data_IF_247716179494
#
_entry.id   IF_247716179494
#
_cell.length_a   1.000
_cell.length_b   1.000
_cell.length_c   1.000
_cell.angle_alpha   90.00
_cell.angle_beta   90.00
_cell.angle_gamma   90.00
#
_symmetry.space_group_name_H-M   'P 1'
#
loop_
_entity.id
_entity.type
_entity.pdbx_description
1 polymer ?
#
# COMPACT_ATOMS: atom_id res chain seq x y z
N UNK A 1 -26.72 -0.11 -79.33
CA UNK A 1 -26.42 -1.03 -77.78
C UNK A 1 -24.90 -1.59 -78.08
N UNK A 2 -24.63 -0.75 -77.47
CA UNK A 2 -22.96 -1.60 -76.93
C UNK A 2 -22.85 -1.24 -75.43
N UNK A 3 -21.74 -2.22 -74.97
CA UNK A 3 -21.06 -2.46 -73.50
C UNK A 3 -20.71 -1.68 -72.91
N UNK A 4 -20.62 -1.94 -71.51
CA UNK A 4 -19.82 -1.59 -70.16
C UNK A 4 -18.34 -0.95 -70.15
N UNK A 5 -18.02 0.02 -69.41
CA UNK A 5 -17.38 0.81 -69.23
C UNK A 5 -16.75 -0.10 -68.41
N UNK A 6 -15.45 -0.72 -68.63
CA UNK A 6 -14.43 -1.55 -67.66
C UNK A 6 -12.89 -0.48 -68.22
N UNK A 7 -12.56 0.60 -67.80
CA UNK A 7 -10.94 0.92 -67.42
C UNK A 7 -11.13 2.74 -67.23
N UNK A 8 -11.50 3.61 -66.01
CA UNK A 8 -10.80 4.83 -65.82
C UNK A 8 -11.16 5.35 -63.73
N UNK A 9 -11.03 4.24 -62.78
CA UNK A 9 -10.92 4.69 -61.23
C UNK A 9 -9.91 3.95 -60.46
N UNK A 10 -8.47 3.22 -61.12
CA UNK A 10 -7.32 3.36 -60.52
C UNK A 10 -6.18 4.11 -60.60
N UNK A 11 -6.14 4.99 -59.10
CA UNK A 11 -4.99 5.50 -58.48
C UNK A 11 -4.33 6.50 -59.75
N UNK A 12 -4.70 7.63 -59.40
CA UNK A 12 -3.76 8.72 -59.51
C UNK A 12 -3.24 8.82 -57.48
N UNK A 13 -1.85 8.52 -57.51
CA UNK A 13 -1.59 8.94 -56.26
C UNK A 13 -0.54 8.13 -55.49
N UNK A 14 0.14 7.12 -55.84
CA UNK A 14 0.99 6.88 -55.26
C UNK A 14 2.64 7.73 -55.54
N UNK A 15 2.38 8.67 -54.84
CA UNK A 15 3.74 9.44 -54.53
C UNK A 15 4.21 8.90 -53.66
N UNK A 16 5.13 8.74 -53.89
CA UNK A 16 6.23 7.68 -52.37
C UNK A 16 6.18 8.86 -51.52
N UNK A 17 6.47 8.50 -50.46
CA UNK A 17 6.36 9.34 -49.16
C UNK A 17 7.89 9.68 -48.64
N UNK A 18 8.74 9.40 -49.80
CA UNK A 18 10.13 10.26 -49.33
C UNK A 18 9.79 11.75 -50.06
N UNK A 19 8.93 12.02 -50.53
CA UNK A 19 8.48 13.54 -50.68
C UNK A 19 7.76 14.64 -49.73
N UNK A 20 7.13 13.49 -48.77
CA UNK A 20 6.32 14.61 -47.77
C UNK A 20 7.06 14.41 -46.37
N UNK A 21 8.51 14.06 -46.29
CA UNK A 21 9.35 14.10 -45.16
C UNK A 21 8.50 13.07 -43.79
N UNK A 22 7.31 12.49 -43.93
CA UNK A 22 6.68 11.66 -43.16
C UNK A 22 6.48 9.98 -43.66
N UNK A 23 7.30 9.12 -43.01
CA UNK A 23 7.36 7.92 -42.77
C UNK A 23 6.10 7.12 -42.18
N UNK A 24 5.56 5.95 -42.73
CA UNK A 24 4.57 5.21 -42.51
C UNK A 24 4.98 4.40 -41.06
N UNK A 25 4.39 3.65 -40.43
CA UNK A 25 4.92 2.77 -39.36
C UNK A 25 5.33 1.51 -40.07
N UNK A 26 4.88 1.02 -41.24
CA UNK A 26 5.44 0.15 -42.22
C UNK A 26 6.55 -0.15 -42.83
N UNK A 27 7.25 1.25 -43.24
CA UNK A 27 8.28 1.99 -43.66
C UNK A 27 9.26 2.05 -42.51
N UNK A 28 9.07 2.53 -41.01
CA UNK A 28 9.83 2.51 -39.83
C UNK A 28 10.27 0.83 -39.68
N UNK A 29 9.10 0.61 -39.82
CA UNK A 29 9.33 -1.83 -39.28
C UNK A 29 10.09 -2.33 -40.53
N UNK A 30 10.48 -1.47 -41.70
CA UNK A 30 11.18 -2.37 -42.77
C UNK A 30 12.36 -1.84 -42.63
N UNK A 31 12.91 -0.68 -42.23
CA UNK A 31 14.03 -0.54 -41.15
C UNK A 31 14.87 -1.30 -40.61
N UNK A 32 13.86 -2.37 -39.56
CA UNK A 32 14.32 -2.81 -38.36
C UNK A 32 15.38 -3.87 -39.24
N UNK A 33 16.38 -4.61 -38.50
CA UNK A 33 16.82 -6.36 -38.75
C UNK A 33 16.46 -7.02 -38.87
N UNK A 34 16.16 -8.01 -39.90
CA UNK A 34 14.83 -9.15 -40.49
C UNK A 34 14.86 -9.98 -38.64
N UNK A 35 15.35 -10.42 -38.01
CA UNK A 35 14.90 -10.95 -36.42
C UNK A 35 14.01 -10.36 -35.76
N UNK A 36 13.95 -8.74 -35.86
CA UNK A 36 13.19 -8.12 -35.27
C UNK A 36 11.60 -7.43 -36.02
N UNK A 37 12.22 -7.93 -37.22
CA UNK A 37 10.47 -7.77 -38.18
C UNK A 37 9.98 -8.40 -37.90
N UNK A 38 10.31 -10.24 -37.72
CA UNK A 38 9.54 -11.18 -37.50
C UNK A 38 8.65 -11.13 -36.02
N UNK A 39 9.59 -10.74 -34.91
CA UNK A 39 8.95 -10.34 -33.85
C UNK A 39 7.87 -9.19 -34.05
N UNK A 40 7.58 -8.53 -34.37
CA UNK A 40 6.75 -7.21 -34.76
C UNK A 40 5.44 -7.72 -35.48
N UNK A 41 6.12 -8.51 -36.04
CA UNK A 41 4.67 -8.84 -37.23
C UNK A 41 3.88 -10.21 -36.86
N UNK A 42 4.50 -10.78 -35.66
CA UNK A 42 3.77 -11.84 -35.25
C UNK A 42 2.87 -11.81 -33.79
N UNK A 43 2.82 -10.59 -33.62
CA UNK A 43 1.53 -9.81 -32.78
C UNK A 43 0.85 -8.42 -33.23
N UNK A 44 -0.10 -9.00 -33.50
CA UNK A 44 -1.49 -7.84 -33.55
C UNK A 44 -1.67 -7.20 -32.74
N UNK A 45 -1.28 -7.39 -31.46
CA UNK A 45 -1.16 -6.04 -30.10
C UNK A 45 -0.31 -5.10 -30.36
N UNK A 46 0.83 -4.92 -31.07
CA UNK A 46 1.35 -3.91 -31.00
C UNK A 46 0.92 -2.36 -31.43
N UNK A 47 -0.23 -2.97 -32.13
CA UNK A 47 -0.71 -1.46 -32.59
C UNK A 47 -1.39 -0.51 -31.78
N UNK A 48 -1.15 -0.97 -30.98
CA UNK A 48 -1.55 0.30 -29.69
C UNK A 48 -0.13 1.51 -29.41
N UNK A 49 -0.74 2.61 -30.22
CA UNK A 49 0.36 3.47 -29.99
C UNK A 49 1.12 3.98 -28.56
N UNK A 50 2.19 3.39 -27.93
CA UNK A 50 2.91 4.08 -26.93
C UNK A 50 3.93 3.15 -26.13
N UNK A 51 4.19 1.91 -26.91
CA UNK A 51 5.30 0.66 -26.63
C UNK A 51 6.13 0.61 -27.19
N UNK A 52 6.79 1.23 -28.42
CA UNK A 52 7.77 1.54 -29.22
C UNK A 52 9.07 1.70 -28.64
N UNK A 53 8.58 2.80 -27.89
CA UNK A 53 9.75 3.30 -26.90
C UNK A 53 10.50 2.43 -26.00
N UNK A 54 9.58 1.37 -25.26
CA UNK A 54 9.64 0.67 -23.96
C UNK A 54 9.87 -0.93 -24.52
N UNK A 55 9.96 -0.61 -25.95
CA UNK A 55 10.23 -2.27 -26.63
C UNK A 55 11.61 -2.14 -26.53
N UNK A 56 12.10 -0.95 -27.65
CA UNK A 56 13.51 -0.87 -27.82
C UNK A 56 14.20 -0.47 -26.59
N UNK A 57 13.63 0.05 -25.53
CA UNK A 57 14.37 0.40 -24.26
C UNK A 57 14.96 -1.05 -23.31
N UNK A 58 14.53 -2.07 -23.49
CA UNK A 58 14.31 -3.44 -23.68
C UNK A 58 15.50 -4.45 -24.06
N UNK A 59 15.78 -3.80 -25.23
CA UNK A 59 16.90 -5.12 -26.23
C UNK A 59 18.18 -3.89 -26.80
N UNK A 60 18.71 -2.80 -26.87
CA UNK A 60 19.64 -2.54 -27.55
C UNK A 60 20.94 -1.24 -26.39
N UNK A 61 21.38 -2.04 -26.89
CA UNK A 61 22.50 -1.25 -26.61
C UNK A 61 23.15 0.57 -27.06
N UNK A 62 23.75 1.38 -25.73
CA UNK A 62 23.24 3.20 -26.43
C UNK A 62 23.81 3.56 -27.89
N UNK A 63 24.53 2.89 -28.14
CA UNK A 63 25.17 3.56 -29.51
C UNK A 63 23.53 2.84 -30.49
N UNK A 64 22.88 2.30 -30.21
CA UNK A 64 22.44 1.49 -31.59
C UNK A 64 20.49 2.54 -31.43
N UNK A 65 20.19 3.33 -29.99
CA UNK A 65 19.06 4.15 -29.88
C UNK A 65 20.01 5.69 -30.00
N UNK A 66 21.08 5.94 -29.90
CA UNK A 66 21.74 6.88 -30.53
C UNK A 66 21.55 6.86 -32.25
N UNK A 67 21.86 5.79 -33.23
CA UNK A 67 21.77 5.96 -34.39
C UNK A 67 19.97 5.71 -34.71
N UNK A 68 19.12 5.16 -34.50
CA UNK A 68 17.68 5.10 -34.24
C UNK A 68 17.30 6.67 -34.39
N UNK A 69 17.60 7.58 -32.95
CA UNK A 69 17.27 8.44 -32.97
C UNK A 69 17.83 9.48 -34.05
N UNK A 70 18.94 9.74 -34.12
CA UNK A 70 19.51 10.35 -35.15
C UNK A 70 18.99 10.52 -36.35
N UNK A 71 18.82 9.38 -36.59
CA UNK A 71 18.01 8.68 -38.45
C UNK A 71 16.60 9.54 -38.27
N UNK A 72 15.85 9.25 -37.18
CA UNK A 72 14.23 9.70 -36.85
C UNK A 72 14.54 11.19 -36.67
N UNK A 73 15.52 11.73 -36.24
CA UNK A 73 15.73 13.14 -36.39
C UNK A 73 15.81 13.76 -37.41
N UNK A 74 16.68 13.07 -38.44
CA UNK A 74 17.07 13.25 -39.77
C UNK A 74 16.23 13.32 -40.78
N UNK A 75 14.73 12.34 -40.89
CA UNK A 75 14.10 12.21 -41.30
C UNK A 75 12.69 12.62 -41.32
N UNK A 76 12.64 13.60 -39.77
CA UNK A 76 11.34 14.74 -40.09
C UNK A 76 9.71 13.70 -39.21
N UNK A 77 10.39 13.64 -37.76
CA UNK A 77 9.01 13.18 -36.95
C UNK A 77 8.34 14.54 -36.81
N UNK A 78 6.72 14.17 -36.69
CA UNK A 78 5.87 14.83 -36.38
C UNK A 78 6.13 15.87 -35.08
N UNK A 79 5.72 16.81 -34.56
CA UNK A 79 5.90 17.55 -33.54
C UNK A 79 5.37 16.87 -32.37
N UNK A 80 4.79 15.69 -32.49
CA UNK A 80 3.37 14.92 -31.10
C UNK A 80 4.70 13.98 -30.85
N UNK A 81 5.41 13.19 -31.95
CA UNK A 81 5.97 12.35 -31.64
C UNK A 81 8.03 12.58 -31.35
N UNK A 82 7.82 13.87 -31.49
CA UNK A 82 9.59 14.85 -31.43
C UNK A 82 9.00 14.72 -29.85
N UNK A 83 7.87 15.15 -29.42
CA UNK A 83 7.62 15.33 -28.14
C UNK A 83 7.59 14.32 -27.00
N UNK A 84 6.70 13.15 -27.35
CA UNK A 84 7.11 11.73 -26.72
C UNK A 84 8.45 11.42 -26.58
N UNK A 85 9.54 11.56 -27.86
CA UNK A 85 10.81 11.22 -27.82
C UNK A 85 11.54 11.84 -26.80
N UNK A 86 11.75 13.05 -26.72
CA UNK A 86 12.27 14.35 -25.88
C UNK A 86 11.52 14.08 -24.30
N UNK A 87 10.45 13.81 -24.32
CA UNK A 87 9.96 13.40 -23.00
C UNK A 87 10.31 12.36 -22.22
N UNK A 88 10.91 10.87 -23.42
CA UNK A 88 11.40 9.69 -23.32
C UNK A 88 13.08 10.25 -22.19
N UNK A 89 13.66 11.17 -23.51
CA UNK A 89 15.23 11.91 -23.35
C UNK A 89 15.62 11.88 -21.75
N UNK A 90 14.66 12.93 -21.57
CA UNK A 90 14.46 14.00 -19.98
C UNK A 90 13.94 13.27 -19.14
N UNK A 91 13.39 12.09 -19.35
CA UNK A 91 12.85 11.46 -18.00
C UNK A 91 14.58 10.10 -18.09
N UNK A 92 15.64 10.39 -18.70
CA UNK A 92 16.58 9.28 -18.45
C UNK A 92 17.06 10.47 -18.05
N UNK A 93 18.08 11.56 -18.45
CA UNK A 93 18.45 12.50 -18.06
C UNK A 93 17.92 12.97 -16.32
N UNK A 94 17.00 13.17 -15.73
CA UNK A 94 16.43 13.51 -14.67
C UNK A 94 16.81 11.88 -13.35
N UNK A 95 16.75 11.15 -14.31
CA UNK A 95 16.78 9.67 -13.41
C UNK A 95 19.20 9.98 -13.58
N UNK A 96 19.30 9.59 -14.33
CA UNK A 96 20.96 9.74 -13.89
C UNK A 96 21.06 11.10 -12.68
N UNK A 97 20.99 12.07 -13.08
CA UNK A 97 20.82 13.09 -11.93
C UNK A 97 20.71 12.99 -10.58
N UNK A 98 19.62 12.06 -10.61
CA UNK A 98 19.51 11.21 -9.13
C UNK A 98 20.40 10.35 -8.59
N UNK A 99 20.74 9.05 -9.87
CA UNK A 99 21.74 8.36 -9.55
C UNK A 99 23.30 9.03 -9.24
N UNK A 100 23.75 10.70 -9.85
CA UNK A 100 24.85 11.00 -9.34
C UNK A 100 24.80 11.67 -7.98
N UNK A 101 23.34 12.10 -7.58
CA UNK A 101 23.13 12.97 -6.45
C UNK A 101 23.19 11.72 -5.02
N UNK A 102 22.68 10.70 -5.16
CA UNK A 102 22.81 9.82 -4.26
C UNK A 102 24.26 8.85 -4.90
N UNK A 103 24.95 9.19 -5.69
CA UNK A 103 26.48 8.90 -5.27
C UNK A 103 27.35 9.72 -4.72
N UNK A 104 26.93 10.82 -3.90
CA UNK A 104 27.81 12.33 -3.86
C UNK A 104 26.92 12.17 -2.18
N UNK A 105 25.73 11.58 -1.51
CA UNK A 105 24.73 11.76 -0.89
C UNK A 105 26.03 10.53 -0.19
N UNK A 106 26.40 9.29 -0.15
CA UNK A 106 27.10 8.82 0.33
C UNK A 106 29.08 9.01 0.68
N UNK A 107 29.13 10.40 0.33
CA UNK A 107 30.46 10.86 0.61
C UNK A 107 30.92 11.54 1.01
N UNK A 108 30.19 12.18 1.74
CA UNK A 108 30.21 13.50 3.09
C UNK A 108 30.16 12.87 4.33
N UNK A 109 31.55 12.45 4.40
CA UNK A 109 31.80 12.12 6.08
C UNK A 109 31.91 13.60 6.69
N UNK A 110 31.34 14.30 7.18
CA UNK A 110 31.65 15.42 7.81
C UNK A 110 32.60 15.09 9.05
N UNK A 111 33.58 15.96 9.32
CA UNK A 111 34.68 15.73 10.42
C UNK A 111 33.59 16.45 11.58
N UNK A 112 34.08 15.73 12.67
CA UNK A 112 33.28 16.75 14.15
C UNK A 112 34.30 18.12 14.42
N UNK A 113 33.10 18.63 13.90
CA UNK A 113 33.25 20.00 14.53
C UNK A 113 33.27 20.33 16.29
N UNK A 114 33.79 21.12 16.48
CA UNK A 114 34.04 21.62 18.13
C UNK A 114 33.12 21.41 19.13
N UNK A 115 33.40 20.21 20.07
CA UNK A 115 32.49 20.19 21.22
C UNK A 115 31.97 21.21 21.86
N UNK A 116 30.80 21.92 21.56
CA UNK A 116 29.96 22.89 22.16
C UNK A 116 29.42 21.57 23.62
N UNK A 117 30.13 22.09 24.86
CA UNK A 117 29.78 21.27 26.16
C UNK A 117 28.24 21.96 26.39
N UNK A 118 27.27 21.67 26.46
CA UNK A 118 26.14 22.00 26.82
C UNK A 118 26.05 21.55 28.27
N UNK A 119 25.64 22.69 28.85
CA UNK A 119 26.01 22.32 30.37
C UNK A 119 24.80 21.07 30.80
N UNK A 120 24.95 20.49 32.20
CA UNK A 120 24.69 19.34 32.31
C UNK A 120 23.74 18.28 31.74
N UNK A 121 23.72 17.13 31.94
CA UNK A 121 23.48 15.84 31.23
C UNK A 121 22.44 15.54 32.63
N UNK A 122 22.97 15.80 33.78
CA UNK A 122 22.70 15.32 35.49
C UNK A 122 21.01 16.00 35.74
N UNK A 123 20.10 16.82 35.07
CA UNK A 123 19.24 17.07 35.25
C UNK A 123 18.24 16.72 34.23
N UNK A 124 18.01 15.67 33.97
CA UNK A 124 16.81 14.82 32.94
C UNK A 124 16.09 14.53 33.51
N UNK A 125 17.24 13.50 35.01
CA UNK A 125 16.28 12.33 35.84
C UNK A 125 15.97 13.10 37.21
N UNK A 126 16.04 13.47 37.23
CA UNK A 126 15.70 14.02 39.08
C UNK A 126 13.83 14.07 38.78
N UNK A 127 13.36 13.36 39.99
CA UNK A 127 11.94 13.81 40.17
C UNK A 127 12.16 14.07 41.89
N UNK A 128 11.58 14.96 42.11
CA UNK A 128 11.27 15.84 43.75
C UNK A 128 10.76 14.59 44.52
N UNK A 129 10.65 14.08 45.35
CA UNK A 129 10.86 13.62 46.51
C UNK A 129 8.89 13.47 46.77
N UNK A 130 8.97 14.13 47.32
CA UNK A 130 6.85 14.54 47.20
C UNK A 130 6.14 14.17 46.39
N UNK A 131 6.68 14.45 45.31
CA UNK A 131 6.65 13.85 44.16
C UNK A 131 6.84 12.42 43.40
N UNK A 132 7.86 11.78 43.83
CA UNK A 132 8.23 10.12 43.83
C UNK A 132 7.20 9.75 44.78
N UNK A 133 6.81 10.06 46.14
CA UNK A 133 6.23 9.73 46.82
C UNK A 133 4.54 9.65 46.86
N UNK A 134 4.24 10.76 45.94
CA UNK A 134 2.43 10.52 45.08
C UNK A 134 2.51 9.96 44.65
N UNK A 135 3.36 9.77 43.29
CA UNK A 135 3.04 8.54 42.08
C UNK A 135 3.67 7.05 42.77
N UNK A 136 3.72 6.76 43.65
CA UNK A 136 4.15 5.40 44.20
C UNK A 136 2.49 4.87 44.70
N UNK A 137 1.89 6.12 45.67
CA UNK A 137 0.62 6.66 46.34
C UNK A 137 -0.52 6.07 45.09
N UNK A 138 -0.04 6.53 43.77
CA UNK A 138 -0.54 6.29 42.63
C UNK A 138 -0.81 4.73 42.04
N UNK A 139 0.93 4.33 41.92
CA UNK A 139 0.46 2.64 41.74
C UNK A 139 0.34 2.02 42.61
N UNK A 140 -0.06 2.12 43.84
CA UNK A 140 -0.20 1.14 44.98
C UNK A 140 -2.05 0.91 44.36
N UNK A 141 -2.98 2.02 43.98
CA UNK A 141 -3.94 1.95 42.98
C UNK A 141 -4.14 1.17 42.33
N UNK A 142 -3.02 1.37 41.32
CA UNK A 142 -2.86 0.76 40.19
C UNK A 142 -3.32 1.69 38.62
N UNK A 143 -3.20 2.97 39.72
CA UNK A 143 -2.71 3.85 38.30
C UNK A 143 -1.55 3.96 37.22
N UNK A 144 -1.65 3.89 36.30
CA UNK A 144 -0.71 4.06 35.42
C UNK A 144 -0.35 5.94 34.93
N UNK A 145 1.15 6.21 35.17
CA UNK A 145 0.81 7.38 34.93
C UNK A 145 2.17 7.64 33.50
N UNK A 146 2.18 8.30 32.90
CA UNK A 146 2.93 9.21 32.29
C UNK A 146 3.42 10.29 32.01
N UNK A 147 4.54 10.60 32.14
CA UNK A 147 4.55 12.58 32.14
C UNK A 147 4.78 13.66 30.50
N UNK A 148 4.09 14.43 30.99
CA UNK A 148 3.58 15.17 29.66
C UNK A 148 5.20 16.29 29.47
N UNK A 149 5.87 16.68 30.64
CA UNK A 149 6.76 17.34 30.47
C UNK A 149 8.34 17.26 31.17
N UNK A 150 8.57 17.72 30.61
CA UNK A 150 10.75 17.26 31.44
C UNK A 150 10.78 17.57 32.63
N UNK A 151 9.61 18.27 33.32
CA UNK A 151 9.56 19.45 35.01
C UNK A 151 9.08 18.02 35.45
N UNK A 152 8.10 17.10 34.69
CA UNK A 152 7.74 16.31 35.08
C UNK A 152 6.79 16.74 36.29
N UNK A 153 5.74 17.89 36.16
CA UNK A 153 5.03 18.64 37.31
C UNK A 153 3.51 18.48 36.06
N UNK A 154 3.66 17.63 34.86
CA UNK A 154 2.04 17.54 34.67
C UNK A 154 2.34 15.95 34.06
N UNK A 155 1.13 15.31 34.28
CA UNK A 155 1.62 14.03 33.53
C UNK A 155 -0.18 13.47 33.76
N UNK A 156 -0.34 12.31 32.65
CA UNK A 156 -1.59 11.85 32.17
C UNK A 156 -2.11 10.54 33.09
N UNK A 157 -2.95 10.66 33.83
CA UNK A 157 -3.14 9.43 34.98
C UNK A 157 -4.11 8.78 34.37
N UNK A 158 -3.78 7.57 34.29
CA UNK A 158 -4.81 5.99 33.76
C UNK A 158 -5.26 5.54 35.28
N UNK A 159 -6.71 5.80 35.77
CA UNK A 159 -7.38 5.89 36.83
C UNK A 159 -8.15 4.42 36.52
N UNK A 160 -7.65 2.96 36.92
CA UNK A 160 -8.43 1.94 37.11
C UNK A 160 -9.52 2.03 37.98
N UNK A 161 -9.62 2.48 39.12
CA UNK A 161 -10.72 2.88 40.26
C UNK A 161 -12.32 3.58 39.85
N UNK A 162 -11.38 4.53 39.00
CA UNK A 162 -12.36 5.59 38.57
C UNK A 162 -13.02 5.40 37.07
N UNK A 163 -12.12 4.53 36.35
CA UNK A 163 -12.22 3.97 34.59
C UNK A 163 -12.21 5.54 33.76
N UNK A 164 -11.60 6.11 34.37
CA UNK A 164 -10.89 7.55 33.74
C UNK A 164 -9.68 7.73 33.45
N UNK A 165 -9.31 8.70 32.42
CA UNK A 165 -7.90 9.14 32.11
C UNK A 165 -8.16 10.55 32.10
N UNK A 166 -7.39 11.13 32.87
CA UNK A 166 -7.02 12.27 33.30
C UNK A 166 -6.05 13.32 32.90
N UNK A 167 -5.58 14.28 33.32
CA UNK A 167 -4.31 15.37 33.29
C UNK A 167 -4.37 15.55 34.95
N UNK A 168 -3.10 15.22 35.58
CA UNK A 168 -2.38 15.76 37.03
C UNK A 168 -1.79 16.65 36.56
N UNK A 169 -1.81 17.91 37.71
CA UNK A 169 -0.88 18.69 37.69
C UNK A 169 -0.22 18.79 39.35
N UNK A 170 1.32 18.81 39.23
CA UNK A 170 1.91 18.07 40.65
C UNK A 170 2.76 19.64 40.67
N UNK A 171 2.87 20.62 41.69
CA UNK A 171 3.55 21.67 42.38
C UNK A 171 3.65 21.44 43.53
N UNK A 172 4.97 21.83 43.67
CA UNK A 172 5.77 21.39 45.12
C UNK A 172 6.20 23.38 45.26
N UNK A 173 5.35 23.49 46.57
CA UNK A 173 5.38 24.73 47.12
C UNK A 173 6.19 24.52 48.49
N UNK A 174 7.46 25.65 48.40
CA UNK A 174 8.46 25.96 49.32
C UNK A 174 7.50 26.76 50.28
N UNK A 175 7.30 27.28 51.41
CA UNK A 175 6.94 27.95 52.27
C UNK A 175 7.98 28.66 52.72
N UNK A 176 8.19 29.99 52.01
CA UNK A 176 9.56 30.77 52.20
C UNK A 176 9.82 31.07 54.05
N UNK A 177 8.54 30.54 55.01
CA UNK A 177 9.17 31.17 56.43
C UNK A 177 9.35 29.36 57.20
N UNK A 178 9.39 28.50 56.09
CA UNK A 178 9.61 26.71 57.30
C UNK A 178 10.35 25.86 55.91
N UNK A 179 11.13 25.47 56.33
CA UNK A 179 11.72 24.50 55.37
C UNK A 179 10.81 22.94 55.24
N UNK A 180 9.15 23.44 55.50
CA UNK A 180 8.67 21.98 55.32
C UNK A 180 7.94 22.90 52.87
N UNK A 181 8.35 21.75 52.47
CA UNK A 181 7.63 21.44 51.28
C UNK A 181 6.61 20.69 51.14
N UNK A 182 5.38 21.45 50.52
CA UNK A 182 4.04 21.06 49.96
C UNK A 182 4.07 20.49 48.59
N UNK A 183 3.64 18.95 48.36
CA UNK A 183 2.62 19.20 47.47
C UNK A 183 1.47 19.61 47.23
N UNK A 184 1.30 20.44 45.78
CA UNK A 184 -0.29 20.39 45.68
C UNK A 184 -0.09 19.74 44.59
N UNK A 185 -1.67 19.00 44.34
CA UNK A 185 -2.19 18.45 43.41
C UNK A 185 -3.12 19.03 42.30
N UNK A 186 -3.31 19.24 41.72
CA UNK A 186 -4.40 19.73 40.79
C UNK A 186 -5.22 18.41 39.71
N UNK A 187 -6.18 17.92 39.63
CA UNK A 187 -6.64 17.50 38.60
C UNK A 187 -7.43 17.91 37.22
N UNK A 188 -7.19 17.88 36.43
CA UNK A 188 -8.45 18.24 34.94
C UNK A 188 -9.48 17.65 35.32
N UNK A 189 -11.03 17.93 34.54
CA UNK A 189 -12.06 17.35 34.67
C UNK A 189 -11.09 16.07 33.93
N UNK A 190 -12.25 14.93 33.68
CA UNK A 190 -12.00 13.31 32.63
C UNK A 190 -11.80 14.25 31.55
N UNK A 191 -10.90 13.32 31.01
CA UNK A 191 -10.91 13.81 29.34
C UNK A 191 -11.44 12.35 28.28
N UNK A 192 -11.66 11.79 29.15
CA UNK A 192 -11.72 9.65 28.84
C UNK A 192 -12.60 8.96 29.93
N UNK A 193 -13.83 8.87 29.53
CA UNK A 193 -14.55 8.05 30.58
C UNK A 193 -13.97 6.77 30.06
N UNK A 194 -12.84 5.98 30.55
CA UNK A 194 -12.38 5.00 29.72
C UNK A 194 -11.33 4.21 30.21
N UNK A 195 -11.16 2.48 31.16
CA UNK A 195 -9.90 2.39 31.55
C UNK A 195 -9.67 0.81 30.36
N UNK A 196 -8.14 1.28 29.45
CA UNK A 196 -8.06 0.25 28.92
C UNK A 196 -7.91 -1.47 29.09
N UNK A 197 -7.81 -2.54 29.14
CA UNK A 197 -7.81 -3.66 29.68
C UNK A 197 -7.17 -4.33 28.15
N UNK A 198 -6.64 -5.31 28.46
CA UNK A 198 -5.78 -6.76 27.64
C UNK A 198 -5.46 -5.72 26.41
N UNK A 199 -4.80 -4.59 26.64
CA UNK A 199 -3.77 -3.97 25.58
C UNK A 199 -2.99 -4.34 24.58
N UNK A 200 -3.20 -4.92 23.28
CA UNK A 200 -2.70 -5.04 22.43
C UNK A 200 -2.57 -3.76 21.34
N UNK A 201 -0.73 -3.74 21.31
CA UNK A 201 0.12 -3.72 20.63
C UNK A 201 0.42 -3.87 19.16
N UNK A 202 0.01 -3.54 18.07
CA UNK A 202 -0.12 -4.66 16.72
C UNK A 202 1.12 -3.51 16.03
N UNK A 203 2.60 -3.66 16.04
CA UNK A 203 3.61 -3.09 15.58
C UNK A 203 4.10 -3.92 14.17
N UNK A 204 3.64 -3.20 13.18
CA UNK A 204 4.06 -3.66 11.61
C UNK A 204 5.17 -4.05 11.45
N UNK A 205 5.37 -4.97 10.53
CA UNK A 205 6.80 -4.95 10.64
C UNK A 205 6.76 -4.32 8.95
N UNK A 206 6.24 -4.15 8.45
CA UNK A 206 6.14 -3.36 7.16
C UNK A 206 6.19 -2.06 6.87
N UNK A 207 6.98 -1.32 6.46
CA UNK A 207 7.19 0.12 6.13
C UNK A 207 5.87 0.59 6.13
N UNK A 208 5.81 1.92 6.86
CA UNK A 208 4.65 2.77 5.97
C UNK A 208 3.01 2.49 6.50
N UNK A 209 3.46 0.92 7.14
CA UNK A 209 1.59 0.92 7.97
C UNK A 209 1.89 1.73 9.44
N UNK A 210 0.49 1.94 9.67
CA UNK A 210 0.66 2.70 11.18
C UNK A 210 0.39 1.26 12.04
N UNK A 211 0.79 1.78 12.90
CA UNK A 211 0.96 0.64 14.74
C UNK A 211 -1.07 1.20 14.74
N UNK A 212 -1.63 -0.02 14.85
CA UNK A 212 -2.62 -0.42 14.98
C UNK A 212 -2.42 -0.93 16.96
N UNK A 213 -4.09 -0.87 17.78
CA UNK A 213 -4.42 -1.02 19.05
C UNK A 213 -5.12 -2.19 18.90
N UNK A 214 -5.62 -2.62 19.78
CA UNK A 214 -6.41 -3.32 20.31
C UNK A 214 -6.66 -3.46 21.98
N UNK A 215 -7.84 -3.23 22.65
CA UNK A 215 -8.28 -3.03 23.62
C UNK A 215 -9.58 -3.49 23.89
N UNK A 216 -10.20 -3.61 25.48
CA UNK A 216 -11.28 -4.12 26.32
C UNK A 216 -11.34 -2.59 26.83
N UNK A 217 -12.73 -2.35 26.64
CA UNK A 217 -12.85 -0.88 27.61
C UNK A 217 -13.84 -1.02 28.76
N UNK A 218 -13.28 -0.59 30.13
CA UNK A 218 -13.93 -0.57 31.59
C UNK A 218 -14.55 0.69 31.31
N UNK A 219 -15.84 1.08 31.61
CA UNK A 219 -16.04 2.34 32.21
C UNK A 219 -17.33 2.35 32.53
N UNK A 220 -17.54 3.44 33.69
CA UNK A 220 -18.55 3.79 34.35
C UNK A 220 -19.87 3.80 33.95
N UNK A 221 -19.55 4.59 32.36
CA UNK A 221 -21.07 5.13 31.81
C UNK A 221 -21.66 3.68 30.55
N UNK A 222 -20.85 3.04 30.82
CA UNK A 222 -21.42 1.37 29.50
C UNK A 222 -20.29 0.75 30.67
N UNK A 223 -21.73 -0.54 31.05
CA UNK A 223 -20.94 -1.78 31.53
C UNK A 223 -21.11 -3.29 30.85
N UNK A 224 -21.18 -2.92 29.65
CA UNK A 224 -21.10 -3.94 28.75
C UNK A 224 -19.35 -3.64 28.48
N UNK A 225 -19.23 -5.19 28.49
CA UNK A 225 -17.56 -5.16 27.68
C UNK A 225 -17.61 -4.96 26.49
N UNK A 226 -17.19 -3.62 25.59
CA UNK A 226 -16.85 -3.17 24.81
C UNK A 226 -15.44 -3.69 24.16
N UNK A 227 -15.26 -3.79 23.00
CA UNK A 227 -14.01 -4.15 22.32
C UNK A 227 -13.69 -3.32 21.17
N UNK A 228 -12.54 -2.58 21.06
CA UNK A 228 -11.74 -1.92 19.89
C UNK A 228 -10.67 -2.48 19.65
N UNK A 229 -10.62 -2.75 18.34
CA UNK A 229 -9.81 -2.92 17.53
C UNK A 229 -10.10 -4.37 16.72
N UNK A 230 -8.60 -4.63 16.15
CA UNK A 230 -7.50 -4.34 15.66
C UNK A 230 -8.06 -2.26 14.63
N UNK A 231 -6.78 -1.40 15.40
CA UNK A 231 -7.54 0.19 14.57
C UNK A 231 -6.34 1.25 14.74
N UNK A 232 -5.71 2.16 14.27
CA UNK A 232 -5.36 2.84 14.39
C UNK A 232 -6.05 3.85 15.63
N UNK A 233 -4.58 4.57 16.03
CA UNK A 233 -5.22 5.32 17.64
C UNK A 233 -6.25 6.67 17.30
N UNK A 234 -6.26 6.85 15.94
CA UNK A 234 -7.26 7.70 15.54
C UNK A 234 -8.77 7.14 15.75
N UNK A 235 -9.16 6.10 14.94
CA UNK A 235 -9.70 5.32 14.63
C UNK A 235 -10.58 4.70 15.99
N UNK A 236 -9.31 4.74 16.92
CA UNK A 236 -9.89 4.23 18.60
C UNK A 236 -10.62 5.29 19.35
N UNK A 237 -10.09 6.51 19.30
CA UNK A 237 -10.70 7.52 19.80
C UNK A 237 -12.01 7.85 19.25
N UNK A 238 -12.14 7.52 17.82
CA UNK A 238 -13.42 8.07 16.70
C UNK A 238 -14.28 7.14 17.41
N UNK A 239 -14.48 6.00 18.05
CA UNK A 239 -14.92 4.65 18.22
C UNK A 239 -15.51 5.15 19.76
N UNK A 240 -14.58 5.61 20.50
CA UNK A 240 -14.49 6.21 21.58
C UNK A 240 -15.71 7.08 21.81
N UNK A 241 -15.30 7.88 21.25
CA UNK A 241 -16.45 8.90 20.40
C UNK A 241 -17.88 8.86 20.69
N UNK A 242 -17.84 7.79 19.37
CA UNK A 242 -19.33 7.19 19.36
C UNK A 242 -20.09 6.44 20.08
N UNK A 243 -18.72 5.84 21.33
CA UNK A 243 -19.38 5.58 22.61
C UNK A 243 -19.75 6.37 23.72
N UNK A 244 -19.52 7.60 23.44
CA UNK A 244 -20.20 8.71 24.63
C UNK A 244 -19.09 8.65 25.67
N UNK A 245 -18.02 8.49 25.38
CA UNK A 245 -16.58 8.26 26.16
C UNK A 245 -15.67 9.01 26.18
N UNK A 246 -15.99 10.10 25.30
CA UNK A 246 -14.92 10.99 25.45
C UNK A 246 -15.53 12.18 25.63
N UNK A 247 -14.89 13.11 26.68
CA UNK A 247 -15.64 14.19 27.56
C UNK A 247 -14.65 15.62 26.56
N UNK A 248 -13.47 15.49 26.38
CA UNK A 248 -13.23 16.82 25.58
C UNK A 248 -12.21 16.00 24.77
N UNK A 249 -12.92 16.18 23.30
CA UNK A 249 -12.37 15.67 21.95
C UNK A 249 -11.11 16.72 21.71
N UNK A 250 -10.56 17.77 21.88
CA UNK A 250 -9.97 18.80 21.65
C UNK A 250 -8.24 17.97 21.77
N UNK A 251 -8.40 17.23 23.24
CA UNK A 251 -7.01 16.93 23.40
C UNK A 251 -7.43 15.42 23.92
N UNK A 252 -8.32 14.56 23.70
CA UNK A 252 -8.55 12.96 23.61
C UNK A 252 -7.38 12.40 22.87
N UNK A 253 -7.16 12.85 21.89
CA UNK A 253 -6.02 11.94 20.50
C UNK A 253 -5.05 12.20 21.75
N UNK A 254 -4.40 12.79 21.92
CA UNK A 254 -2.70 13.21 22.14
C UNK A 254 -2.62 12.23 23.68
N UNK A 255 -3.98 12.69 24.59
CA UNK A 255 -4.03 12.02 26.41
C UNK A 255 -4.50 10.48 25.98
N UNK A 256 -4.66 9.87 25.14
CA UNK A 256 -4.88 8.70 24.17
C UNK A 256 -3.39 7.59 23.93
N UNK A 257 -2.65 8.72 23.32
CA UNK A 257 -1.58 8.48 22.77
C UNK A 257 -0.77 7.81 23.55
N UNK A 258 -0.61 9.16 24.69
CA UNK A 258 -0.22 9.04 25.66
C UNK A 258 -0.07 8.07 26.97
N UNK A 259 -1.07 7.29 26.73
CA UNK A 259 -1.84 6.47 27.98
C UNK A 259 -1.24 5.58 27.22
N UNK A 260 -1.36 5.26 26.03
CA UNK A 260 -1.05 3.70 25.24
C UNK A 260 0.62 3.89 25.60
N UNK A 261 1.46 4.82 25.56
CA UNK A 261 3.00 4.87 25.33
C UNK A 261 3.19 3.92 26.93
N UNK A 262 2.11 4.60 28.02
CA UNK A 262 2.40 4.10 29.37
C UNK A 262 1.91 2.82 29.83
N UNK A 263 0.98 2.62 28.84
CA UNK A 263 0.80 0.69 29.01
C UNK A 263 1.98 -0.23 28.70
N UNK A 264 2.73 0.65 27.17
CA UNK A 264 3.84 -0.36 26.58
C UNK A 264 4.75 -0.18 27.75
N UNK A 265 5.04 1.30 28.37
CA UNK A 265 6.58 1.19 28.97
C UNK A 265 6.15 0.32 30.68
N UNK A 266 4.95 0.63 31.00
CA UNK A 266 5.09 -0.10 31.85
C UNK A 266 4.85 -1.84 31.87
N UNK A 267 4.83 -2.40 30.80
CA UNK A 267 4.74 -3.39 30.61
C UNK A 267 2.95 -4.24 30.78
N UNK A 268 2.30 -3.46 30.67
CA UNK A 268 0.84 -3.71 30.91
C UNK A 268 0.19 -4.34 29.32
N UNK A 269 1.37 -3.82 28.43
CA UNK A 269 0.38 -4.11 26.87
C UNK A 269 1.04 -5.39 26.13
N UNK A 270 0.53 -5.98 25.86
CA UNK A 270 0.76 -7.17 25.00
C UNK A 270 1.31 -6.21 23.21
N UNK A 271 2.87 -6.71 23.51
CA UNK A 271 3.07 -6.09 21.84
C UNK A 271 3.58 -7.08 20.90
N UNK A 272 3.04 -7.10 20.31
CA UNK A 272 2.56 -7.96 19.07
C UNK A 272 3.78 -7.29 17.71
N UNK A 273 5.00 -7.29 17.49
CA UNK A 273 5.57 -7.45 16.07
C UNK A 273 5.72 -8.06 15.19
N UNK A 274 5.24 -7.89 13.81
CA UNK A 274 5.21 -8.80 13.24
C UNK A 274 4.11 -8.37 11.89
N UNK A 275 3.80 -9.16 11.03
CA UNK A 275 2.85 -8.79 9.63
C UNK A 275 1.88 -9.04 10.26
N UNK A 276 0.46 -8.23 10.02
CA UNK A 276 -0.34 -8.63 10.63
C UNK A 276 -1.37 -9.28 9.51
N UNK A 277 -1.28 -8.54 8.41
CA UNK A 277 -2.15 -9.52 7.50
C UNK A 277 -1.43 -11.08 7.02
N UNK A 278 -2.94 -11.74 6.72
CA UNK A 278 -2.28 -13.29 6.27
C UNK A 278 -2.06 -12.97 5.09
N UNK A 279 -1.47 -13.88 4.34
CA UNK A 279 -0.28 -14.31 3.37
C UNK A 279 0.98 -14.81 3.05
N UNK A 280 1.38 -14.14 2.34
CA UNK A 280 3.31 -15.20 1.89
C UNK A 280 4.14 -14.27 1.94
N UNK A 281 5.23 -14.21 2.52
CA UNK A 281 6.26 -13.43 2.75
C UNK A 281 7.39 -14.25 3.05
N UNK A 282 8.08 -12.96 2.63
CA UNK A 282 9.66 -13.77 2.32
C UNK A 282 10.72 -13.10 4.02
N UNK A 283 11.22 -14.63 4.22
CA UNK A 283 11.62 -14.56 5.69
C UNK A 283 13.24 -14.02 5.46
N UNK A 284 13.51 -13.19 5.24
CA UNK A 284 15.03 -12.79 4.31
C UNK A 284 16.24 -13.17 3.66
N UNK A 285 15.75 -15.00 4.17
CA UNK A 285 17.09 -15.89 3.82
C UNK A 285 16.32 -16.62 2.49
N UNK A 286 15.83 -16.31 1.79
CA UNK A 286 15.03 -16.86 0.52
C UNK A 286 14.12 -17.66 0.76
N UNK A 287 13.43 -18.05 1.75
CA UNK A 287 12.40 -18.54 2.32
C UNK A 287 11.22 -18.18 1.90
N UNK A 288 10.20 -18.94 1.88
CA UNK A 288 8.52 -18.13 2.03
C UNK A 288 8.35 -19.03 3.56
N UNK A 289 7.11 -17.71 4.42
CA UNK A 289 6.22 -17.92 5.41
C UNK A 289 4.90 -17.73 5.02
N UNK A 290 4.04 -18.53 5.66
CA UNK A 290 2.90 -17.91 5.47
C UNK A 290 2.40 -17.43 7.15
N UNK A 291 1.47 -16.16 6.90
CA UNK A 291 0.59 -15.92 8.08
C UNK A 291 -0.82 -15.84 7.98
N UNK A 292 -1.39 -16.37 9.05
CA UNK A 292 -2.87 -16.37 8.83
C UNK A 292 -2.88 -17.44 7.83
N UNK A 293 -2.29 -18.66 7.70
CA UNK A 293 -2.57 -19.58 6.06
C UNK A 293 -1.79 -20.57 6.53
N UNK A 294 -2.70 -21.72 6.91
CA UNK A 294 -2.20 -23.05 7.65
C UNK A 294 -1.97 -24.06 6.51
N UNK A 295 -0.46 -24.08 6.17
CA UNK A 295 0.67 -24.79 5.19
C UNK A 295 0.75 -26.17 5.89
N UNK A 296 -0.44 -27.24 5.31
CA UNK A 296 -0.03 -28.21 5.34
C UNK A 296 0.34 -29.41 4.31
N UNK A 297 0.51 -30.63 4.46
CA UNK A 297 1.54 -31.61 3.98
C UNK A 297 -0.06 -32.31 3.01
N UNK A 298 -0.13 -32.58 1.59
CA UNK A 298 -1.27 -32.43 1.29
C UNK A 298 -0.72 -34.22 0.74
N UNK A 299 -1.94 -35.30 0.88
CA UNK A 299 -1.36 -36.70 0.72
C UNK A 299 -1.95 -36.35 -0.81
N UNK A 300 -1.23 -37.97 -1.11
CA UNK A 300 -0.83 -38.09 -2.53
C UNK A 300 -2.56 -38.48 -3.44
N UNK A 301 -3.49 -39.18 -2.87
CA UNK A 301 -4.58 -39.16 -3.29
C UNK A 301 -5.95 -37.85 -3.50
N UNK A 302 -5.34 -37.30 -2.13
CA UNK A 302 -5.75 -35.73 -2.29
C UNK A 302 -5.43 -34.81 -3.48
N UNK A 303 -4.31 -34.98 -3.52
CA UNK A 303 -3.45 -33.99 -5.10
C UNK A 303 -4.09 -35.11 -6.44
N UNK A 304 -4.69 -36.09 -6.37
CA UNK A 304 -4.95 -36.83 -7.82
C UNK A 304 -6.45 -36.30 -7.46
N UNK A 305 -7.15 -36.48 -6.75
CA UNK A 305 -8.76 -35.69 -6.53
C UNK A 305 -8.87 -34.58 -6.93
N UNK A 306 -7.86 -33.82 -6.78
CA UNK A 306 -7.69 -32.05 -6.88
C UNK A 306 -7.23 -32.20 -8.52
N UNK A 307 -6.61 -33.04 -9.32
CA UNK A 307 -6.49 -32.73 -10.45
C UNK A 307 -7.19 -32.91 -11.21
N UNK A 308 -8.37 -34.07 -11.17
CA UNK A 308 -9.50 -34.50 -11.87
C UNK A 308 -10.21 -33.46 -11.50
N UNK A 309 -10.60 -32.97 -10.69
CA UNK A 309 -11.66 -31.70 -10.32
C UNK A 309 -11.05 -30.90 -11.18
N UNK A 310 -10.01 -30.39 -11.31
CA UNK A 310 -9.41 -29.06 -12.31
C UNK A 310 -9.73 -29.76 -13.76
N UNK A 311 -9.47 -31.08 -14.02
CA UNK A 311 -9.70 -31.23 -15.73
C UNK A 311 -11.41 -31.32 -16.34
N UNK A 312 -12.22 -31.70 -14.63
CA UNK A 312 -13.73 -32.00 -15.08
C UNK A 312 -14.33 -30.48 -15.06
N UNK A 313 -13.66 -29.71 -14.34
CA UNK A 313 -13.76 -27.72 -14.74
C UNK A 313 -13.12 -27.51 -15.78
N UNK A 314 -12.36 -27.68 -16.35
CA UNK A 314 -11.55 -27.36 -17.56
C UNK A 314 -12.43 -27.90 -18.65
N UNK A 315 -13.27 -29.02 -18.76
CA UNK A 315 -13.78 -29.30 -19.58
C UNK A 315 -15.35 -28.42 -20.01
N UNK A 316 -15.69 -27.32 -18.71
CA UNK A 316 -16.74 -26.64 -18.97
C UNK A 316 -16.36 -24.71 -19.78
N UNK A 317 -14.95 -25.31 -20.65
CA UNK A 317 -14.61 -24.35 -21.23
C UNK A 317 -13.46 -24.46 -22.60
N UNK A 318 -13.95 -25.60 -23.16
CA UNK A 318 -13.53 -26.06 -24.64
C UNK A 318 -13.34 -24.84 -25.20
N UNK A 319 -13.79 -24.19 -25.76
CA UNK A 319 -13.27 -22.88 -26.22
C UNK A 319 -12.49 -22.12 -26.05
N UNK A 320 -11.93 -22.23 -24.85
CA UNK A 320 -11.13 -21.38 -23.66
C UNK A 320 -10.45 -21.89 -23.07
N UNK A 321 -9.76 -22.95 -23.34
CA UNK A 321 -8.90 -24.06 -22.47
C UNK A 321 -7.88 -23.19 -22.53
N UNK A 322 -7.15 -22.24 -23.30
CA UNK A 322 -5.82 -21.76 -23.13
C UNK A 322 -6.07 -20.91 -22.06
N UNK A 323 -7.21 -20.28 -22.52
CA UNK A 323 -7.67 -18.87 -20.72
C UNK A 323 -8.03 -19.13 -19.85
N UNK A 324 -8.17 -20.49 -19.86
CA UNK A 324 -8.86 -21.47 -18.32
C UNK A 324 -7.23 -21.65 -17.97
N UNK A 325 -6.33 -22.32 -18.70
CA UNK A 325 -5.33 -22.75 -18.11
C UNK A 325 -4.01 -21.32 -17.78
N UNK A 326 -4.51 -20.42 -18.45
CA UNK A 326 -3.63 -18.93 -17.95
C UNK A 326 -4.24 -18.71 -16.60
N UNK A 327 -5.54 -18.33 -16.36
CA UNK A 327 -6.14 -18.04 -15.42
C UNK A 327 -5.71 -19.02 -13.53
N UNK A 328 -6.02 -20.11 -14.11
CA UNK A 328 -5.68 -21.40 -13.25
C UNK A 328 -3.69 -20.97 -13.21
N UNK A 329 -2.90 -21.10 -13.48
CA UNK A 329 -0.97 -20.68 -13.47
C UNK A 329 -1.46 -19.68 -12.70
N UNK A 330 -2.10 -18.51 -13.21
CA UNK A 330 -1.38 -16.97 -12.63
C UNK A 330 -2.28 -16.99 -10.93
N UNK A 331 -3.53 -17.74 -10.92
CA UNK A 331 -3.77 -17.98 -9.33
C UNK A 331 -3.54 -18.66 -8.74
N UNK A 332 -2.24 -19.67 -9.01
CA UNK A 332 -1.72 -20.67 -8.45
C UNK A 332 -0.46 -19.95 -8.11
N UNK A 333 0.26 -18.84 -8.70
CA UNK A 333 0.86 -17.92 -8.40
C UNK A 333 0.82 -16.34 -7.73
N UNK A 334 -0.34 -16.10 -7.55
CA UNK A 334 -0.95 -14.26 -6.98
C UNK A 334 -0.69 -14.40 -6.08
N UNK A 335 -0.80 -15.19 -5.06
CA UNK A 335 -0.64 -14.78 -3.32
C UNK A 335 1.10 -14.82 -3.13
N UNK A 336 1.94 -14.84 -4.08
CA UNK A 336 3.34 -14.67 -3.97
C UNK A 336 3.57 -13.45 -4.80
N UNK A 337 3.08 -12.74 -5.22
CA UNK A 337 2.82 -11.56 -5.36
C UNK A 337 3.83 -10.55 -4.51
N UNK A 338 3.70 -10.81 -3.52
CA UNK A 338 4.07 -9.68 -2.45
C UNK A 338 5.97 -10.31 -2.35
N UNK A 339 5.92 -11.47 -1.97
CA UNK A 339 7.14 -12.07 -1.95
C UNK A 339 7.97 -11.82 -3.66
N UNK A 340 7.48 -11.55 -4.78
CA UNK A 340 8.10 -11.61 -5.88
C UNK A 340 8.69 -10.13 -6.01
N UNK A 341 7.74 -9.28 -5.14
CA UNK A 341 8.27 -7.81 -5.57
C UNK A 341 9.51 -7.36 -4.28
N UNK A 342 9.32 -8.34 -3.11
CA UNK A 342 10.42 -8.09 -2.28
C UNK A 342 12.13 -8.34 -2.67
N UNK A 343 11.53 -9.68 -3.63
CA UNK A 343 12.85 -9.62 -4.56
C UNK A 343 13.19 -8.88 -6.08
N UNK A 344 12.22 -8.05 -6.01
CA UNK A 344 12.32 -6.84 -7.58
C UNK A 344 12.32 -7.57 -8.97
N UNK A 345 10.95 -8.77 -8.63
CA UNK A 345 10.13 -9.26 -9.42
C UNK A 345 8.99 -8.90 -9.37
N UNK A 346 8.47 -8.25 -10.55
CA UNK A 346 7.10 -7.36 -11.00
C UNK A 346 6.53 -8.49 -11.47
N UNK A 347 5.18 -9.07 -11.19
CA UNK A 347 4.23 -9.55 -11.44
C UNK A 347 3.21 -8.88 -12.01
N UNK A 348 2.35 -9.73 -13.28
CA UNK A 348 1.44 -9.02 -14.29
C UNK A 348 -0.24 -9.30 -13.53
N UNK A 349 -0.76 -7.87 -13.71
CA UNK A 349 -2.61 -8.10 -13.26
C UNK A 349 -2.45 -8.56 -14.11
N UNK A 350 -3.30 -9.73 -14.08
CA UNK A 350 -4.39 -10.30 -15.05
C UNK A 350 -5.59 -9.83 -15.17
N UNK A 351 -6.11 -9.28 -16.48
CA UNK A 351 -7.32 -8.55 -16.87
C UNK A 351 -8.13 -9.65 -17.70
N UNK A 352 -9.22 -10.13 -17.34
CA UNK A 352 -10.44 -11.05 -18.47
C UNK A 352 -10.97 -9.55 -19.24
N UNK A 353 -11.04 -9.54 -20.30
CA UNK A 353 -11.48 -8.57 -20.82
C UNK A 353 -12.40 -9.21 -22.35
N UNK A 354 -13.80 -8.66 -22.60
CA UNK A 354 -14.47 -9.33 -24.03
C UNK A 354 -15.98 -8.60 -23.11
N UNK A 355 -16.60 -9.03 -24.21
CA UNK A 355 -18.15 -9.86 -24.29
C UNK A 355 -19.20 -9.67 -22.63
N UNK A 356 -20.06 -9.45 -22.70
CA UNK A 356 -20.75 -10.16 -21.18
C UNK A 356 -21.42 -11.59 -21.85
N UNK A 357 -21.54 -12.25 -20.59
CA UNK A 357 -21.83 -13.73 -21.16
C UNK A 357 -20.79 -14.71 -21.19
N UNK A 358 -19.05 -13.94 -21.33
CA UNK A 358 -18.33 -15.13 -22.17
C UNK A 358 -17.58 -16.13 -20.94
N UNK A 359 -17.92 -15.91 -19.62
CA UNK A 359 -17.84 -17.06 -18.29
C UNK A 359 -16.42 -16.38 -17.89
N UNK A 360 -16.61 -15.45 -18.56
CA UNK A 360 -15.35 -14.23 -17.60
C UNK A 360 -15.44 -14.46 -15.71
N UNK A 361 -16.06 -14.04 -15.05
CA UNK A 361 -16.44 -14.36 -13.66
C UNK A 361 -16.40 -15.43 -13.05
N UNK A 362 -16.73 -16.39 -13.86
CA UNK A 362 -16.70 -18.31 -13.60
C UNK A 362 -15.33 -18.17 -13.32
N UNK A 363 -14.21 -17.72 -14.50
CA UNK A 363 -13.07 -18.23 -14.55
C UNK A 363 -12.20 -17.28 -13.34
N UNK A 364 -13.14 -16.20 -12.94
CA UNK A 364 -12.04 -15.78 -11.93
C UNK A 364 -12.85 -15.95 -10.41
N UNK A 365 -13.69 -16.77 -10.36
CA UNK A 365 -13.84 -17.42 -9.20
C UNK A 365 -13.01 -18.77 -8.66
N UNK A 366 -12.44 -19.06 -9.87
CA UNK A 366 -11.32 -20.09 -9.64
C UNK A 366 -10.13 -19.23 -9.32
N UNK A 367 -9.87 -18.71 -9.10
CA UNK A 367 -8.83 -18.03 -7.86
C UNK A 367 -9.06 -18.51 -6.64
N UNK A 368 -10.02 -18.11 -5.74
CA UNK A 368 -11.21 -17.89 -4.76
C UNK A 368 -10.87 -19.45 -4.16
N UNK A 369 -11.38 -20.33 -5.00
CA UNK A 369 -11.39 -21.84 -5.00
C UNK A 369 -10.05 -22.51 -4.54
N UNK A 370 -8.79 -22.31 -5.11
CA UNK A 370 -7.89 -22.51 -4.87
C UNK A 370 -7.16 -22.11 -3.94
N UNK A 371 -6.94 -21.37 -3.54
CA UNK A 371 -6.70 -20.87 -2.14
C UNK A 371 -7.80 -21.36 -0.96
N UNK A 372 -9.28 -21.52 -1.43
CA UNK A 372 -9.91 -21.88 0.23
C UNK A 372 -10.14 -20.74 0.76
N UNK A 373 -10.52 -18.94 -0.12
CA UNK A 373 -11.21 -17.92 0.33
C UNK A 373 -12.29 -17.68 -0.33
N UNK A 374 -12.99 -19.02 -0.54
CA UNK A 374 -14.12 -18.55 -1.04
C UNK A 374 -15.32 -18.74 0.26
N UNK A 375 -15.85 -17.52 0.67
CA UNK A 375 -16.88 -17.63 2.03
C UNK A 375 -18.44 -17.75 0.94
N UNK A 376 -19.01 -18.68 1.27
CA UNK A 376 -20.35 -18.43 0.53
C UNK A 376 -21.50 -17.71 1.42
N UNK A 377 -21.31 -17.38 2.40
CA UNK A 377 -22.24 -16.49 3.82
C UNK A 377 -22.16 -14.88 3.19
N UNK A 378 -20.64 -14.83 2.78
CA UNK A 378 -19.95 -13.28 2.78
C UNK A 378 -20.78 -13.11 0.95
N UNK A 379 -21.35 -11.62 0.88
CA UNK A 379 -21.47 -11.13 -0.14
C UNK A 379 -20.52 -10.80 -0.64
N UNK A 380 -19.36 -10.78 -0.44
CA UNK A 380 -17.94 -10.31 -1.35
C UNK A 380 -17.16 -11.64 -1.53
N UNK A 381 -17.11 -12.80 -1.01
CA UNK A 381 -16.70 -13.45 -1.10
C UNK A 381 -15.10 -14.02 -0.18
N UNK A 382 -14.84 -12.84 0.40
CA UNK A 382 -13.36 -11.93 1.04
C UNK A 382 -12.82 -11.34 0.12
N UNK A 383 -12.45 -12.08 -1.10
CA UNK A 383 -11.06 -10.87 -1.95
C UNK A 383 -12.09 -10.98 -3.30
N UNK A 384 -13.53 -11.38 -3.37
CA UNK A 384 -13.98 -11.07 -4.35
C UNK A 384 -15.43 -9.73 -4.47
N UNK A 385 -14.79 -8.73 -5.58
CA UNK A 385 -15.48 -7.28 -4.87
C UNK A 385 -16.11 -6.84 -6.69
N UNK A 386 -17.22 -5.84 -6.28
CA UNK A 386 -17.61 -5.55 -7.58
C UNK A 386 -16.88 -4.33 -7.89
N UNK A 387 -16.74 -3.50 -9.00
CA UNK A 387 -15.62 -2.72 -9.46
C UNK A 387 -15.98 -1.37 -8.13
N UNK A 388 -17.28 -0.84 -7.84
CA UNK A 388 -18.18 0.00 -7.22
C UNK A 388 -17.21 -0.24 -5.65
N UNK A 389 -16.97 -1.29 -5.44
CA UNK A 389 -16.18 -1.51 -4.40
C UNK A 389 -14.85 -0.72 -3.72
N UNK A 390 -13.78 -0.84 -4.99
CA UNK A 390 -12.77 -0.24 -5.42
C UNK A 390 -12.71 1.00 -6.26
N UNK A 391 -13.80 1.54 -6.76
CA UNK A 391 -13.46 2.58 -7.40
C UNK A 391 -13.08 4.08 -6.73
N UNK A 392 -12.43 4.31 -5.58
CA UNK A 392 -11.98 5.06 -4.94
C UNK A 392 -10.44 4.70 -4.27
N UNK A 393 -9.61 5.74 -4.04
CA UNK A 393 -8.30 5.26 -4.15
C UNK A 393 -8.63 4.83 -2.59
N UNK A 394 -9.02 5.20 -1.63
CA UNK A 394 -9.27 4.99 -0.37
C UNK A 394 -9.59 3.60 -0.39
N UNK A 395 -10.84 3.23 -0.53
CA UNK A 395 -11.27 1.54 -0.98
C UNK A 395 -10.21 1.03 -1.98
N UNK A 396 -10.15 0.92 -2.63
CA UNK A 396 -8.92 0.25 -3.40
C UNK A 396 -7.84 0.37 -2.22
N UNK A 397 -6.94 1.12 -1.71
CA UNK A 397 -5.89 0.99 -0.89
C UNK A 397 -6.59 -0.10 0.46
N UNK A 398 -7.67 0.06 1.02
CA UNK A 398 -8.05 -0.48 2.03
C UNK A 398 -7.77 -2.39 1.78
N UNK A 399 -8.50 -2.47 0.53
CA UNK A 399 -8.52 -3.68 -0.03
C UNK A 399 -7.47 -4.50 -0.55
N UNK A 400 -6.40 -3.82 -0.40
CA UNK A 400 -5.07 -3.76 -1.22
C UNK A 400 -4.01 -4.35 0.01
N UNK A 401 -4.55 -3.94 1.11
CA UNK A 401 -4.12 -4.05 2.95
C UNK A 401 -4.23 -5.40 3.44
N UNK A 402 -5.61 -5.94 3.14
CA UNK A 402 -5.73 -6.78 3.70
C UNK A 402 -5.21 -8.11 3.63
N UNK A 403 -3.96 -8.60 3.06
CA UNK A 403 -3.06 -9.43 2.74
C UNK A 403 -2.92 -9.67 1.47
N UNK A 404 -1.67 -10.99 1.26
CA UNK A 404 -0.61 -11.18 -0.17
C UNK A 404 -2.04 -11.99 -1.03
N UNK A 405 -3.31 -12.31 -0.97
CA UNK A 405 -3.81 -12.82 -1.69
C UNK A 405 -4.58 -12.20 -2.70
N UNK A 406 -4.76 -12.80 -4.07
CA UNK A 406 -5.32 -12.07 -4.98
C UNK A 406 -6.76 -11.40 -4.82
N UNK A 407 -6.56 -10.03 -5.07
CA UNK A 407 -7.74 -8.79 -4.82
C UNK A 407 -8.49 -9.61 -6.62
N UNK A 408 -9.76 -10.02 -6.42
CA UNK A 408 -10.56 -10.24 -8.22
C UNK A 408 -11.48 -8.99 -7.76
N UNK A 409 -11.48 -8.29 -9.08
CA UNK A 409 -12.20 -6.85 -8.95
C UNK A 409 -13.31 -7.56 -10.47
N UNK A 410 -14.18 -7.91 -10.10
CA UNK A 410 -15.31 -8.27 -11.49
C UNK A 410 -16.19 -6.55 -11.72
N UNK A 411 -16.84 -6.25 -12.86
CA UNK A 411 -17.00 -5.04 -13.64
C UNK A 411 -15.95 -3.94 -13.47
N UNK A 412 -14.64 -4.41 -13.05
CA UNK A 412 -13.66 -2.98 -13.32
C UNK A 412 -13.62 -2.03 -14.18
N UNK A 413 -14.89 -2.08 -14.87
CA UNK A 413 -15.09 -0.18 -15.37
C UNK A 413 -14.61 0.81 -14.60
N UNK A 414 -15.08 0.94 -13.77
CA UNK A 414 -14.88 1.75 -12.98
C UNK A 414 -13.66 1.99 -12.06
N UNK A 415 -12.79 1.36 -12.23
CA UNK A 415 -10.98 1.56 -11.63
C UNK A 415 -10.45 2.17 -13.15
N UNK A 416 -10.81 2.27 -14.09
CA UNK A 416 -10.19 2.71 -15.44
C UNK A 416 -10.94 4.69 -15.81
N UNK A 417 -12.37 4.23 -15.52
CA UNK A 417 -13.51 5.41 -15.92
C UNK A 417 -13.90 6.22 -15.00
N UNK A 418 -13.95 7.32 -14.59
CA UNK A 418 -15.04 7.90 -13.47
C UNK A 418 -16.63 7.65 -14.36
N UNK A 419 -17.23 8.20 -13.48
CA UNK A 419 -19.05 8.19 -14.42
C UNK A 419 -19.28 9.69 -14.74
N UNK A 420 -18.18 10.30 -15.25
CA UNK A 420 -18.15 11.36 -16.49
C UNK A 420 -17.53 11.11 -17.65
N UNK A 421 -16.90 9.56 -17.81
CA UNK A 421 -15.78 9.25 -18.71
C UNK A 421 -13.96 9.29 -18.98
N UNK A 422 -13.92 10.40 -17.65
CA UNK A 422 -12.20 10.57 -17.65
C UNK A 422 -11.78 9.26 -16.89
N UNK A 423 -10.72 9.73 -17.39
CA UNK A 423 -9.94 8.88 -16.51
C UNK A 423 -9.63 8.63 -14.88
N UNK A 424 -9.52 7.80 -14.26
CA UNK A 424 -9.62 7.75 -13.11
C UNK A 424 -8.14 7.25 -12.62
N UNK A 425 -7.28 8.41 -12.88
CA UNK A 425 -5.96 8.68 -12.58
C UNK A 425 -5.49 7.92 -11.38
N UNK A 426 -5.84 8.53 -10.03
CA UNK A 426 -5.45 8.00 -8.99
C UNK A 426 -5.56 6.57 -8.92
N UNK A 427 -6.48 5.69 -9.18
CA UNK A 427 -6.68 4.80 -9.41
C UNK A 427 -5.55 3.51 -10.02
N UNK A 428 -5.84 4.06 -10.74
CA UNK A 428 -4.30 3.75 -11.76
C UNK A 428 -3.58 4.09 -11.74
N UNK A 429 -2.93 5.28 -10.85
CA UNK A 429 -1.81 5.52 -10.20
C UNK A 429 -1.27 3.94 -8.98
N UNK A 430 -2.65 3.88 -8.05
CA UNK A 430 -2.29 2.75 -7.02
C UNK A 430 -2.00 1.53 -7.98
N UNK A 431 -2.67 1.04 -8.46
CA UNK A 431 -3.16 -0.44 -9.81
C UNK A 431 -1.09 -0.46 -10.24
N UNK A 432 -0.90 0.46 -10.86
CA UNK A 432 0.65 0.25 -10.58
C UNK A 432 1.83 -0.08 -9.65
N UNK A 433 1.28 1.27 -8.49
CA UNK A 433 2.16 0.84 -7.57
C UNK A 433 1.82 -0.45 -6.72
N UNK A 434 0.72 -0.87 -6.33
CA UNK A 434 0.84 -2.62 -6.23
C UNK A 434 1.66 -3.46 -6.89
N UNK A 435 1.86 -3.13 -7.99
CA UNK A 435 2.51 -3.92 -9.14
C UNK A 435 4.23 -3.60 -8.44
N UNK A 436 4.45 -2.59 -8.26
CA UNK A 436 6.09 -2.24 -8.05
C UNK A 436 6.75 -2.12 -6.79
N UNK A 437 5.66 -1.72 -5.75
CA UNK A 437 5.84 -1.17 -4.65
C UNK A 437 5.80 -2.42 -3.46
N UNK A 438 6.33 -2.19 -2.45
CA UNK A 438 6.42 -2.81 -1.45
C UNK A 438 5.22 -2.31 -0.74
N UNK A 439 5.23 -0.47 -0.69
CA UNK A 439 3.83 0.00 -0.05
C UNK A 439 3.21 0.49 -1.09
N UNK A 440 1.90 0.42 -1.82
CA UNK A 440 0.90 1.11 -2.55
C UNK A 440 0.52 2.17 -1.62
N UNK A 441 1.06 3.53 -2.16
CA UNK A 441 0.62 4.97 -1.87
C UNK A 441 -0.25 5.64 -3.14
N UNK A 442 -1.34 6.67 -2.24
CA UNK A 442 -1.42 7.58 -2.72
C UNK A 442 -0.71 8.72 -4.06
N UNK A 443 -0.68 8.56 -4.99
CA UNK A 443 -0.56 9.64 -5.87
C UNK A 443 -1.54 10.57 -5.72
N UNK A 444 -0.99 11.93 -4.86
CA UNK A 444 -1.87 13.42 -4.70
C UNK A 444 -2.42 13.42 -6.44
N UNK A 445 -3.30 14.50 -5.85
CA UNK A 445 -3.71 14.91 -7.73
C UNK A 445 -2.34 15.77 -7.85
N UNK A 446 -1.78 16.29 -7.28
CA UNK A 446 -0.49 17.10 -8.18
C UNK A 446 0.62 16.31 -7.89
N UNK A 447 0.92 14.72 -8.19
CA UNK A 447 1.96 14.18 -8.55
C UNK A 447 3.11 14.10 -7.73
N UNK A 448 3.07 14.45 -6.23
CA UNK A 448 3.74 13.74 -5.37
C UNK A 448 3.09 13.02 -4.59
N UNK A 449 3.93 12.23 -4.04
CA UNK A 449 3.72 10.79 -3.43
C UNK A 449 3.86 11.17 -1.75
N UNK A 450 2.45 11.36 -1.38
CA UNK A 450 2.42 11.34 0.35
C UNK A 450 2.82 9.49 1.18
#
# INVERSE_FOLDING_TARGET
MPKSDINNKVNKGKETSWKTGTLSIEEVISLLPPAFREVYMDRAEIQNYNQIGSYFYRLSEREILDKITEKALEVGLDPIQKRAFRKGSDIYKSYLRERKRQKHEYKEESEPGPEIKNPSVEMVDYIHPLISEFIESLKARGCILEFLNVDKTRAVNIDREMKAIYIVTLRVQSNPNSDIENLNVSNSDIIIQAYPENVRIYNPSLPGKARKVEFDVQSTISQAGIHIGPVTDKDAVASLEQLGLIMDRNVAIDVFRKAIGAFIETGNAEVLDGIDAPGFYSNGKGGIYAVGYQVREVKQEEMKITLEVLNKIALLFPKSIRRFATVVRWSLSSPFSYYLKQNKIYPQHLMLYGMTGTSKTALLLLNHGIWGKWDPESSNHGFFVSGGETDTPARLGERLEQGTFALVIDEGEGLFLKSDGRENVPVIGILKHALQSLISRQTSDRGKFQ
#
